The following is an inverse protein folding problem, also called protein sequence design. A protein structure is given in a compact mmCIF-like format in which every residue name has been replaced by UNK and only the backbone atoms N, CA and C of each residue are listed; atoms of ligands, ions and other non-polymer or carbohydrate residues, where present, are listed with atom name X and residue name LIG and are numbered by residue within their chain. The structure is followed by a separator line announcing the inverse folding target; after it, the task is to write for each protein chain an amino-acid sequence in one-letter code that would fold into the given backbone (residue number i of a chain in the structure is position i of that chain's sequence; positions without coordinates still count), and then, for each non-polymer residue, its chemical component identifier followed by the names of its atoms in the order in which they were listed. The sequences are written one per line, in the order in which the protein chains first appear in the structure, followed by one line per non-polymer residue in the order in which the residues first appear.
data_IF_485082474536
#
_entry.id   IF_485082474536
#
_cell.length_a   1.000
_cell.length_b   1.000
_cell.length_c   1.000
_cell.angle_alpha   90.00
_cell.angle_beta   90.00
_cell.angle_gamma   90.00
#
_symmetry.space_group_name_H-M   'P 1'
#
loop_
_entity.id
_entity.type
_entity.pdbx_description
1 polymer ?
#
# COMPACT_ATOMS: atom_id res chain seq x y z
N UNK A 1 49.18 43.53 82.05
CA UNK A 1 47.96 44.11 81.78
C UNK A 1 48.16 45.93 81.61
N UNK A 2 48.20 46.46 80.67
CA UNK A 2 46.56 47.17 80.10
C UNK A 2 46.28 46.25 78.57
N UNK A 3 45.06 46.14 78.63
CA UNK A 3 43.94 46.32 78.08
C UNK A 3 42.98 44.93 77.28
N UNK A 4 42.83 43.83 77.57
CA UNK A 4 42.25 43.20 77.17
C UNK A 4 40.44 43.63 76.89
N UNK A 5 40.21 44.26 75.92
CA UNK A 5 38.62 44.34 75.65
C UNK A 5 38.40 45.53 74.49
N UNK A 6 38.53 44.67 73.26
CA UNK A 6 37.47 44.67 71.86
C UNK A 6 37.32 43.98 70.58
N UNK A 7 36.68 43.63 70.68
CA UNK A 7 36.04 43.12 69.51
C UNK A 7 35.70 41.46 69.91
N UNK A 8 34.95 41.54 70.74
CA UNK A 8 33.52 40.13 70.54
C UNK A 8 33.00 40.31 69.33
N UNK A 9 33.13 39.17 68.44
CA UNK A 9 32.71 39.42 67.22
C UNK A 9 31.16 38.85 67.07
N UNK A 10 30.29 40.00 66.47
CA UNK A 10 28.92 40.01 66.44
C UNK A 10 28.44 38.72 65.35
N UNK A 11 27.91 37.36 66.19
CA UNK A 11 27.58 36.39 64.84
C UNK A 11 26.71 37.08 64.77
N UNK A 12 25.67 37.49 63.75
CA UNK A 12 24.51 37.32 62.71
C UNK A 12 24.07 36.05 62.86
N UNK A 13 22.90 35.09 63.61
CA UNK A 13 22.72 34.23 63.32
C UNK A 13 21.16 34.28 62.73
N UNK A 14 21.73 34.54 61.16
CA UNK A 14 20.90 34.56 60.29
C UNK A 14 19.79 33.01 60.41
N UNK A 15 18.84 33.10 61.22
CA UNK A 15 17.70 32.16 60.92
C UNK A 15 17.26 32.01 59.48
N UNK A 16 17.38 31.27 58.97
CA UNK A 16 16.28 31.22 57.71
C UNK A 16 15.72 30.49 58.11
N UNK A 17 14.45 30.98 57.97
CA UNK A 17 13.03 29.75 58.19
C UNK A 17 12.85 29.22 57.29
N UNK A 18 13.25 27.49 57.28
CA UNK A 18 13.18 26.99 55.92
C UNK A 18 11.19 26.72 56.14
N UNK A 19 11.03 27.66 54.70
CA UNK A 19 9.67 27.56 54.81
C UNK A 19 9.14 25.77 54.29
N UNK A 20 8.24 25.79 55.28
CA UNK A 20 8.14 24.10 54.81
C UNK A 20 8.00 23.47 53.56
N UNK A 21 8.65 22.63 52.95
CA UNK A 21 8.18 22.50 51.79
C UNK A 21 7.21 21.46 51.69
N UNK A 22 6.05 21.49 51.22
CA UNK A 22 4.75 21.38 50.85
C UNK A 22 5.04 19.76 50.76
N UNK A 23 5.14 18.69 51.80
CA UNK A 23 5.68 17.18 51.65
C UNK A 23 4.33 16.42 51.55
N UNK A 24 3.13 17.37 51.23
CA UNK A 24 1.95 16.35 51.05
C UNK A 24 1.26 16.47 49.72
N UNK A 25 2.37 16.75 48.73
CA UNK A 25 1.79 16.79 47.47
C UNK A 25 2.47 15.75 46.43
N UNK A 26 3.19 15.25 46.53
CA UNK A 26 4.22 14.36 45.36
C UNK A 26 3.64 13.02 45.37
N UNK A 27 2.79 12.68 46.29
CA UNK A 27 1.99 11.28 46.34
C UNK A 27 1.13 11.52 45.62
N UNK A 28 0.29 12.26 45.60
CA UNK A 28 -0.62 13.06 44.42
C UNK A 28 -0.38 12.84 43.06
N UNK A 29 0.85 13.87 42.54
CA UNK A 29 1.33 13.79 41.28
C UNK A 29 1.74 12.36 40.98
N UNK A 30 1.84 11.23 41.98
CA UNK A 30 2.53 9.86 41.49
C UNK A 30 0.64 8.88 40.96
N UNK A 31 0.01 9.66 42.36
CA UNK A 31 -1.44 8.77 42.10
C UNK A 31 -2.07 9.56 40.69
N UNK A 32 -2.39 10.36 40.52
CA UNK A 32 -2.36 11.08 39.46
C UNK A 32 -1.91 11.13 37.61
N UNK A 33 -0.56 10.07 37.87
CA UNK A 33 0.19 10.11 37.03
C UNK A 33 -0.40 8.51 36.60
N UNK A 34 -0.19 7.74 37.61
CA UNK A 34 -0.79 6.38 37.70
C UNK A 34 -2.56 5.97 36.95
N UNK A 35 -3.09 6.94 37.54
CA UNK A 35 -4.72 6.65 36.99
C UNK A 35 -4.87 7.17 35.28
N UNK A 36 -3.95 8.51 34.98
CA UNK A 36 -3.96 8.93 34.11
C UNK A 36 -3.35 7.67 32.63
N UNK A 37 -2.22 7.22 32.89
CA UNK A 37 -1.42 6.01 32.37
C UNK A 37 -2.73 4.89 32.24
N UNK A 38 -3.68 4.51 33.32
CA UNK A 38 -4.74 3.69 33.37
C UNK A 38 -5.93 4.31 32.78
N UNK A 39 -6.11 5.41 32.52
CA UNK A 39 -6.60 6.02 31.84
C UNK A 39 -6.64 6.22 30.09
N UNK A 40 -4.88 5.93 29.39
CA UNK A 40 -4.82 5.97 28.43
C UNK A 40 -4.82 4.72 27.87
N UNK A 41 -4.46 3.46 28.41
CA UNK A 41 -4.47 2.24 28.69
C UNK A 41 -5.88 2.08 28.46
N UNK A 42 -7.03 2.43 29.38
CA UNK A 42 -8.59 1.75 29.18
C UNK A 42 -8.87 2.37 27.58
N UNK A 43 -8.41 3.66 27.29
CA UNK A 43 -8.81 4.26 26.24
C UNK A 43 -8.53 3.34 24.69
N UNK A 44 -6.97 2.97 24.85
CA UNK A 44 -6.43 2.34 23.85
C UNK A 44 -7.29 1.23 23.82
N UNK A 45 -7.62 0.30 25.06
CA UNK A 45 -8.01 -1.33 24.68
C UNK A 45 -9.55 -0.85 24.01
N UNK A 46 -10.21 0.16 24.58
CA UNK A 46 -11.89 0.91 24.40
C UNK A 46 -11.33 0.83 22.69
N UNK A 47 -10.71 1.73 22.26
CA UNK A 47 -10.35 2.22 20.85
C UNK A 47 -10.22 0.79 20.06
N UNK A 48 -9.31 -0.50 21.09
CA UNK A 48 -9.16 -1.93 20.01
C UNK A 48 -10.38 -2.43 19.70
N UNK A 49 -10.93 -2.21 20.99
CA UNK A 49 -12.41 -3.26 21.22
C UNK A 49 -13.17 -3.27 20.29
N UNK A 50 -13.90 -1.41 19.86
CA UNK A 50 -14.80 -0.39 19.17
C UNK A 50 -14.08 -0.10 17.66
N UNK A 51 -13.26 -0.32 17.41
CA UNK A 51 -12.57 -0.88 16.18
C UNK A 51 -12.62 -2.29 15.48
N UNK A 52 -12.91 -1.92 14.14
CA UNK A 52 -12.44 -3.28 13.34
C UNK A 52 -11.33 -3.61 12.99
N UNK A 53 -10.64 -4.38 12.65
CA UNK A 53 -9.39 -4.49 12.54
C UNK A 53 -8.59 -4.49 11.20
N UNK A 54 -9.55 -3.82 10.29
CA UNK A 54 -8.83 -2.79 9.15
C UNK A 54 -8.78 -1.48 9.54
N UNK A 55 -9.58 -1.13 10.48
CA UNK A 55 -8.93 0.30 11.10
C UNK A 55 -7.97 0.06 11.81
N UNK A 56 -7.22 -0.77 12.80
CA UNK A 56 -6.13 -1.08 12.81
C UNK A 56 -5.04 -1.02 11.91
N UNK A 57 -5.07 -1.74 11.02
CA UNK A 57 -4.65 -2.06 9.65
C UNK A 57 -3.54 -0.86 9.21
N UNK A 58 -5.19 0.24 9.12
CA UNK A 58 -4.54 1.37 8.64
C UNK A 58 -4.01 2.57 9.63
N UNK A 59 -3.88 2.07 10.97
CA UNK A 59 -3.10 3.05 11.57
C UNK A 59 -1.58 2.68 11.75
N UNK A 60 -1.31 1.17 11.60
CA UNK A 60 -0.06 0.69 11.52
C UNK A 60 0.45 1.26 10.44
N UNK A 61 0.30 1.64 9.38
CA UNK A 61 0.87 2.10 8.31
C UNK A 61 1.21 3.35 8.58
N UNK A 62 0.86 3.95 9.10
CA UNK A 62 1.16 5.58 9.75
C UNK A 62 2.58 5.67 10.61
N UNK A 63 2.79 4.39 11.68
CA UNK A 63 3.77 4.00 12.51
C UNK A 63 5.04 2.92 11.82
N UNK A 64 4.74 2.45 10.61
CA UNK A 64 5.71 2.25 10.13
C UNK A 64 6.78 3.04 9.81
N UNK A 65 7.89 3.02 10.42
CA UNK A 65 9.07 4.01 10.12
C UNK A 65 9.49 3.89 8.34
N UNK A 66 9.41 4.50 7.40
CA UNK A 66 9.31 4.89 6.27
C UNK A 66 10.58 4.74 6.29
N UNK A 67 12.17 3.59 6.34
CA UNK A 67 13.61 3.78 6.28
C UNK A 67 14.25 5.02 5.33
N UNK A 68 14.39 5.87 6.10
CA UNK A 68 15.57 7.35 5.80
C UNK A 68 16.62 7.02 4.40
N UNK A 69 16.22 6.60 3.49
CA UNK A 69 16.83 6.45 2.27
C UNK A 69 16.29 6.77 0.89
N UNK A 70 16.11 8.39 0.80
CA UNK A 70 15.72 8.89 -0.35
C UNK A 70 16.88 10.46 -0.19
N UNK A 71 18.23 9.44 -0.76
CA UNK A 71 19.46 11.27 -0.46
C UNK A 71 19.08 11.65 -1.55
N UNK A 72 19.64 12.86 -0.52
CA UNK A 72 19.51 14.48 -1.01
C UNK A 72 20.65 14.31 -2.52
N UNK A 73 19.59 14.20 -3.44
CA UNK A 73 20.72 15.26 -4.13
C UNK A 73 19.60 16.20 -5.48
N UNK A 74 19.28 17.47 -4.70
CA UNK A 74 19.14 18.56 -5.27
C UNK A 74 19.94 18.64 -6.47
N UNK A 75 19.87 18.12 -7.65
CA UNK A 75 19.72 18.46 -9.02
C UNK A 75 19.47 19.56 -9.77
N UNK A 76 19.68 21.05 -9.40
CA UNK A 76 19.32 22.25 -9.49
C UNK A 76 20.16 22.70 -10.58
N UNK A 77 20.28 22.52 -11.75
CA UNK A 77 20.35 23.43 -13.02
C UNK A 77 19.56 23.19 -14.43
N UNK A 78 18.90 24.61 -14.49
CA UNK A 78 18.37 24.76 -15.75
C UNK A 78 16.83 25.60 -15.61
N UNK A 79 16.23 26.28 -16.94
CA UNK A 79 15.52 27.21 -16.43
C UNK A 79 14.13 27.24 -16.01
N UNK A 80 14.22 25.88 -15.81
CA UNK A 80 12.49 25.07 -15.08
C UNK A 80 13.13 24.18 -14.35
N UNK A 81 13.50 24.77 -12.96
CA UNK A 81 14.39 24.23 -11.66
C UNK A 81 13.02 23.44 -10.69
N UNK A 82 13.17 21.89 -11.50
CA UNK A 82 12.04 21.19 -10.21
C UNK A 82 10.88 21.30 -10.51
N UNK A 83 10.48 21.92 -11.71
CA UNK A 83 8.95 22.14 -11.38
C UNK A 83 8.11 20.94 -12.39
N UNK A 84 6.89 19.83 -12.88
CA UNK A 84 6.32 19.75 -13.69
C UNK A 84 5.49 20.53 -13.73
N UNK A 85 5.00 20.87 -15.27
CA UNK A 85 3.61 21.37 -16.08
C UNK A 85 3.04 20.33 -16.09
N UNK A 86 2.08 20.61 -15.32
CA UNK A 86 0.28 19.95 -15.31
C UNK A 86 -0.68 20.49 -15.97
N UNK A 87 -1.15 19.69 -16.83
CA UNK A 87 -2.56 20.60 -17.49
C UNK A 87 -3.78 21.42 -16.72
N UNK A 88 -3.14 22.28 -17.52
CA UNK A 88 -3.78 23.67 -17.00
C UNK A 88 -3.13 24.74 -15.56
N UNK A 89 -1.53 24.87 -16.38
CA UNK A 89 -0.81 26.11 -15.60
C UNK A 89 -0.92 26.74 -14.21
N UNK A 90 -0.71 25.84 -13.84
CA UNK A 90 -0.38 26.33 -12.30
C UNK A 90 1.73 25.74 -11.48
N UNK A 91 1.85 26.04 -11.21
CA UNK A 91 3.49 25.76 -10.62
C UNK A 91 3.58 25.19 -9.64
N UNK A 92 3.92 24.09 -8.95
CA UNK A 92 4.20 23.57 -7.50
C UNK A 92 5.23 22.48 -7.71
N UNK A 93 5.75 23.11 -6.43
CA UNK A 93 7.44 22.78 -5.72
C UNK A 93 7.04 21.61 -5.52
N UNK A 94 8.22 20.70 -5.79
CA UNK A 94 8.36 19.22 -5.82
C UNK A 94 8.77 18.84 -4.11
N UNK A 95 8.80 19.77 -3.26
CA UNK A 95 9.24 19.65 -2.10
C UNK A 95 8.32 19.68 -0.65
N UNK A 96 7.10 20.21 -0.99
CA UNK A 96 6.28 20.79 -0.09
C UNK A 96 5.19 19.62 0.63
N UNK A 97 5.79 18.89 1.99
CA UNK A 97 5.12 17.44 2.41
C UNK A 97 3.39 17.79 2.79
N UNK A 98 2.59 16.77 2.61
CA UNK A 98 1.08 17.33 2.79
C UNK A 98 0.65 17.43 3.98
N UNK A 99 0.83 18.53 3.81
CA UNK A 99 0.41 19.00 5.94
C UNK A 99 -1.26 18.74 5.62
N UNK A 100 -1.73 17.76 6.36
CA UNK A 100 -2.73 17.08 6.76
C UNK A 100 -3.45 18.38 7.93
N UNK A 101 -4.24 19.20 7.52
CA UNK A 101 -4.79 19.95 8.50
C UNK A 101 -6.21 19.59 8.73
N UNK A 102 -6.34 18.58 9.64
CA UNK A 102 -7.33 18.36 10.71
C UNK A 102 -8.35 19.17 11.25
N UNK A 103 -9.56 19.85 10.10
CA UNK A 103 -10.51 21.05 10.43
C UNK A 103 -11.28 20.36 11.63
N UNK A 104 -11.06 20.49 12.74
CA UNK A 104 -11.53 20.41 14.22
C UNK A 104 -13.70 20.98 13.74
N UNK A 105 -14.18 19.96 13.58
CA UNK A 105 -15.85 20.73 13.29
C UNK A 105 -15.96 21.98 14.67
N UNK A 106 -16.05 22.74 14.69
CA UNK A 106 -16.70 23.94 15.07
C UNK A 106 -18.30 23.99 14.64
N UNK A 107 -19.08 24.04 15.49
CA UNK A 107 -20.38 24.01 15.43
C UNK A 107 -21.04 25.67 15.00
N UNK A 108 -21.92 25.81 13.76
CA UNK A 108 -22.14 27.01 13.61
C UNK A 108 -22.20 27.87 12.31
N UNK A 109 -22.59 28.01 11.66
CA UNK A 109 -22.79 29.51 10.78
C UNK A 109 -21.74 29.34 9.55
N UNK A 110 -22.57 30.04 8.28
CA UNK A 110 -22.80 29.39 7.02
C UNK A 110 -21.96 30.38 5.80
N UNK A 111 -22.39 30.08 4.56
CA UNK A 111 -21.71 30.81 3.04
C UNK A 111 -20.82 29.99 2.79
N UNK A 112 -20.67 29.24 1.42
CA UNK A 112 -20.37 28.91 0.15
C UNK A 112 -18.32 29.29 0.37
N UNK A 113 -17.66 28.49 -0.06
CA UNK A 113 -17.06 28.64 -1.18
C UNK A 113 -16.72 27.06 -1.87
N UNK A 114 -16.84 27.38 -3.25
CA UNK A 114 -17.35 26.74 -4.85
C UNK A 114 -16.07 25.94 -4.91
N UNK A 115 -15.50 24.95 -5.08
CA UNK A 115 -14.29 24.24 -6.03
C UNK A 115 -14.45 22.62 -5.94
N UNK A 116 -14.50 22.47 -7.57
CA UNK A 116 -14.60 20.96 -8.10
C UNK A 116 -13.33 20.84 -8.47
N UNK A 117 -12.97 19.43 -8.37
CA UNK A 117 -11.86 18.46 -8.84
C UNK A 117 -10.58 18.26 -7.69
N UNK A 118 -11.13 16.99 -6.79
CA UNK A 118 -10.06 16.45 -5.86
C UNK A 118 -11.38 15.33 -5.14
N UNK A 119 -11.74 14.54 -5.48
CA UNK A 119 -12.51 13.44 -5.52
C UNK A 119 -12.87 12.36 -5.93
N UNK A 120 -11.34 11.71 -6.05
CA UNK A 120 -11.49 9.74 -6.75
C UNK A 120 -9.96 9.48 -7.32
N UNK A 121 -9.54 9.26 -5.79
CA UNK A 121 -8.61 8.06 -5.70
C UNK A 121 -8.39 7.62 -4.12
N UNK A 122 -9.00 8.35 -3.08
CA UNK A 122 -9.15 7.28 -1.89
C UNK A 122 -10.54 7.77 -1.08
N UNK A 123 -11.40 7.12 -1.48
CA UNK A 123 -12.61 6.89 -0.77
C UNK A 123 -12.70 6.01 0.06
N UNK A 124 -12.65 5.99 0.91
CA UNK A 124 -13.00 5.17 2.60
C UNK A 124 -14.48 6.00 2.42
N UNK A 125 -15.15 5.90 1.07
CA UNK A 125 -17.06 6.50 1.45
C UNK A 125 -17.37 5.92 2.90
N UNK A 126 -17.18 6.45 3.73
CA UNK A 126 -18.25 6.02 5.01
C UNK A 126 -19.45 5.57 4.87
N UNK A 127 -20.02 6.08 4.04
CA UNK A 127 -21.72 5.89 3.96
C UNK A 127 -21.95 4.71 3.25
N UNK A 128 -22.64 3.99 4.16
CA UNK A 128 -22.91 2.38 4.07
C UNK A 128 -23.82 2.37 3.15
N UNK A 129 -24.72 3.64 2.37
CA UNK A 129 -26.01 3.36 1.70
C UNK A 129 -25.70 4.25 0.51
N UNK A 130 -24.29 4.20 0.08
CA UNK A 130 -23.56 4.75 -1.02
C UNK A 130 -23.52 3.72 -2.16
N UNK A 131 -23.95 3.88 -3.23
CA UNK A 131 -23.84 2.92 -4.58
C UNK A 131 -22.78 2.56 -4.51
N UNK A 132 -21.06 2.95 -4.26
CA UNK A 132 -20.12 2.48 -4.52
C UNK A 132 -19.87 1.53 -3.11
N UNK A 133 -19.94 1.99 -2.47
CA UNK A 133 -19.93 0.77 -1.14
C UNK A 133 -20.72 -0.97 -1.46
N UNK A 134 -21.88 -0.60 -1.90
CA UNK A 134 -22.44 -2.35 -2.38
C UNK A 134 -21.34 -2.38 -3.33
N UNK A 135 -20.87 -1.90 -4.41
CA UNK A 135 -20.42 -2.42 -5.23
C UNK A 135 -18.72 -2.55 -4.61
N UNK A 136 -18.34 -2.45 -4.26
CA UNK A 136 -16.89 -2.27 -3.31
C UNK A 136 -17.50 -3.44 -2.48
N UNK A 137 -18.51 -3.94 -1.91
CA UNK A 137 -18.65 -5.08 -0.95
C UNK A 137 -19.07 -6.54 -1.96
N UNK A 138 -19.63 -6.07 -2.71
CA UNK A 138 -19.65 -7.03 -3.63
C UNK A 138 -18.59 -7.56 -4.96
N UNK A 139 -17.92 -6.37 -5.34
CA UNK A 139 -16.28 -6.75 -5.86
C UNK A 139 -15.66 -7.45 -5.05
N UNK A 140 -15.38 -7.36 -3.43
CA UNK A 140 -14.89 -7.93 -2.11
C UNK A 140 -14.96 -9.65 -2.27
N UNK A 141 -16.50 -9.46 -2.20
CA UNK A 141 -17.18 -11.36 -2.21
C UNK A 141 -16.50 -12.16 -3.92
N UNK A 142 -16.79 -10.85 -4.62
CA UNK A 142 -16.45 -11.59 -5.99
C UNK A 142 -14.85 -12.01 -6.02
N UNK A 143 -13.74 -11.54 -5.33
CA UNK A 143 -12.52 -11.64 -5.16
C UNK A 143 -12.32 -12.89 -4.15
N UNK A 144 -13.22 -12.74 -3.11
CA UNK A 144 -13.15 -13.88 -2.20
C UNK A 144 -13.73 -15.16 -3.13
N UNK A 145 -14.94 -15.13 -3.86
CA UNK A 145 -14.96 -16.21 -4.42
C UNK A 145 -14.13 -16.97 -5.94
N UNK A 146 -13.17 -15.38 -6.03
CA UNK A 146 -12.20 -15.56 -7.41
C UNK A 146 -10.93 -16.63 -6.66
N UNK A 147 -11.04 -16.28 -5.49
CA UNK A 147 -9.47 -17.07 -5.00
C UNK A 147 -9.78 -17.98 -4.74
N UNK A 148 -11.25 -18.65 -3.90
CA UNK A 148 -11.73 -20.00 -3.62
C UNK A 148 -11.61 -20.79 -4.52
N UNK A 149 -12.40 -20.20 -6.07
CA UNK A 149 -12.66 -21.21 -6.86
C UNK A 149 -11.21 -21.47 -7.78
N UNK A 150 -10.35 -20.63 -7.75
CA UNK A 150 -9.39 -20.63 -8.51
C UNK A 150 -8.39 -21.69 -7.48
N UNK A 151 -8.13 -21.98 -5.98
CA UNK A 151 -7.78 -22.87 -5.29
C UNK A 151 -7.86 -23.81 -5.74
N UNK A 152 -9.61 -24.31 -5.50
CA UNK A 152 -10.65 -25.63 -6.00
C UNK A 152 -9.99 -26.43 -7.52
N UNK A 153 -9.94 -25.29 -8.61
CA UNK A 153 -9.62 -25.79 -9.57
C UNK A 153 -8.22 -26.52 -9.97
N UNK A 154 -7.05 -25.29 -9.07
CA UNK A 154 -6.32 -26.18 -9.39
C UNK A 154 -6.14 -27.62 -8.70
N UNK A 155 -6.40 -27.61 -7.52
CA UNK A 155 -6.91 -28.67 -6.56
C UNK A 155 -7.59 -30.04 -7.32
N UNK A 156 -8.71 -29.91 -7.69
CA UNK A 156 -8.77 -31.16 -8.50
C UNK A 156 -8.28 -31.46 -9.60
N UNK A 157 -7.41 -30.64 -10.27
CA UNK A 157 -6.79 -30.52 -11.25
C UNK A 157 -5.81 -31.94 -11.52
N UNK A 158 -5.89 -33.09 -11.40
CA UNK A 158 -4.39 -34.25 -11.61
C UNK A 158 -3.43 -34.02 -12.58
N UNK A 159 -3.29 -33.24 -13.38
CA UNK A 159 -2.16 -32.67 -13.82
C UNK A 159 -1.70 -31.16 -13.52
N UNK A 160 -2.20 -30.56 -12.02
CA UNK A 160 -1.76 -29.27 -11.75
C UNK A 160 -1.71 -28.75 -10.36
N UNK A 161 -1.84 -30.60 -9.95
CA UNK A 161 -1.38 -30.30 -8.15
C UNK A 161 -0.47 -30.34 -7.93
N UNK A 162 0.81 -31.01 -8.99
CA UNK A 162 2.24 -30.64 -8.50
C UNK A 162 2.83 -28.96 -8.88
N UNK A 163 1.71 -27.93 -9.17
CA UNK A 163 1.66 -26.68 -9.72
C UNK A 163 0.97 -25.67 -8.72
N UNK A 164 0.65 -26.09 -7.38
CA UNK A 164 0.06 -25.41 -6.27
C UNK A 164 1.02 -24.35 -5.60
N UNK A 165 2.10 -24.94 -5.59
CA UNK A 165 2.76 -24.24 -4.92
C UNK A 165 3.15 -22.73 -5.81
N UNK A 166 3.74 -23.41 -7.40
CA UNK A 166 3.67 -22.23 -8.62
C UNK A 166 2.55 -20.86 -8.54
N UNK A 167 1.19 -21.52 -7.75
CA UNK A 167 0.32 -20.64 -7.96
C UNK A 167 0.29 -19.78 -6.51
N UNK A 168 0.79 -18.39 -5.96
CA UNK A 168 0.17 -17.46 -5.13
C UNK A 168 -0.91 -16.84 -5.60
N UNK A 169 -1.78 -16.17 -4.42
CA UNK A 169 -2.70 -15.72 -4.86
C UNK A 169 -2.89 -14.88 -3.61
N UNK A 170 -2.74 -13.62 -3.27
CA UNK A 170 -3.17 -12.52 -2.50
C UNK A 170 -4.07 -10.88 -2.78
N UNK A 171 -4.57 -10.83 -1.73
CA UNK A 171 -5.84 -9.50 -1.97
C UNK A 171 -4.35 -8.36 -1.84
N UNK A 172 -4.66 -7.17 -3.00
CA UNK A 172 -3.70 -6.25 -2.61
C UNK A 172 -4.45 -5.24 -2.32
N UNK A 173 -4.51 -3.68 -1.90
CA UNK A 173 -4.91 -2.31 -1.95
C UNK A 173 -5.30 -2.53 -3.87
N UNK A 174 -4.78 -2.77 -4.54
CA UNK A 174 -4.87 -2.38 -6.15
C UNK A 174 -6.05 -3.34 -6.59
N UNK A 175 -6.35 -4.92 -6.01
CA UNK A 175 -7.29 -5.56 -6.19
C UNK A 175 -6.56 -6.95 -6.12
N UNK A 176 -7.44 -8.37 -6.18
CA UNK A 176 -7.08 -9.57 -6.54
C UNK A 176 -5.55 -9.88 -7.39
N UNK A 177 -4.23 -9.91 -6.36
CA UNK A 177 -3.38 -10.33 -7.52
C UNK A 177 -2.85 -11.84 -7.21
N UNK A 178 -2.54 -12.50 -8.67
CA UNK A 178 -2.20 -14.03 -9.12
C UNK A 178 -1.23 -14.09 -9.35
N UNK A 179 -0.01 -14.70 -8.91
CA UNK A 179 1.01 -14.59 -9.14
C UNK A 179 1.21 -16.54 -9.85
N UNK A 180 1.57 -16.79 -11.05
CA UNK A 180 2.24 -18.01 -11.56
C UNK A 180 4.08 -17.45 -11.12
N UNK A 181 4.82 -18.48 -10.17
CA UNK A 181 6.13 -18.45 -10.24
C UNK A 181 6.98 -19.76 -10.43
N UNK A 182 8.34 -19.66 -10.89
CA UNK A 182 8.73 -20.83 -11.57
C UNK A 182 9.19 -21.37 -10.49
N UNK A 183 9.55 -22.67 -10.73
CA UNK A 183 10.12 -23.51 -9.32
C UNK A 183 11.35 -23.87 -9.76
N UNK A 184 12.49 -24.84 -9.27
CA UNK A 184 13.69 -25.33 -9.51
C UNK A 184 13.45 -26.31 -10.60
N UNK A 185 12.43 -27.40 -10.10
CA UNK A 185 11.94 -28.87 -11.09
C UNK A 185 10.96 -28.52 -12.19
N UNK A 186 10.13 -26.78 -12.29
CA UNK A 186 9.09 -26.89 -13.17
C UNK A 186 8.99 -25.92 -13.72
N UNK A 187 9.74 -25.31 -14.73
CA UNK A 187 9.92 -24.38 -15.22
C UNK A 187 8.72 -23.18 -16.34
N UNK A 188 8.78 -22.21 -15.97
CA UNK A 188 7.24 -21.77 -16.54
C UNK A 188 7.73 -21.13 -18.08
N UNK A 189 8.58 -21.26 -18.39
CA UNK A 189 9.15 -21.28 -19.42
C UNK A 189 9.75 -21.67 -20.45
N UNK A 190 10.37 -22.31 -21.58
CA UNK A 190 11.15 -22.54 -21.64
C UNK A 190 12.70 -21.94 -21.96
N UNK A 191 13.85 -22.52 -21.89
CA UNK A 191 15.19 -21.61 -20.65
C UNK A 191 15.46 -20.31 -21.83
N UNK A 192 15.49 -19.43 -21.30
CA UNK A 192 15.84 -18.08 -22.07
C UNK A 192 14.78 -17.83 -23.08
N UNK A 193 13.68 -18.20 -22.91
CA UNK A 193 12.58 -18.29 -23.99
C UNK A 193 10.93 -17.25 -23.36
N UNK A 194 10.16 -16.41 -23.93
CA UNK A 194 9.21 -15.99 -23.24
C UNK A 194 7.87 -17.27 -23.94
N UNK A 195 8.12 -18.60 -24.60
CA UNK A 195 7.42 -19.04 -24.52
C UNK A 195 6.77 -20.44 -23.47
N UNK A 196 5.83 -20.19 -23.19
CA UNK A 196 5.58 -21.26 -21.98
C UNK A 196 5.52 -22.88 -22.23
N UNK A 197 5.56 -23.16 -21.40
CA UNK A 197 5.58 -24.68 -21.17
C UNK A 197 3.95 -24.90 -21.33
N UNK A 198 3.75 -26.34 -21.40
CA UNK A 198 2.48 -26.67 -21.99
C UNK A 198 1.87 -26.35 -20.16
N UNK A 199 1.55 -27.07 -19.13
CA UNK A 199 1.37 -27.13 -17.88
C UNK A 199 1.20 -25.53 -17.70
N UNK A 200 2.14 -24.36 -17.86
CA UNK A 200 1.77 -23.31 -17.38
C UNK A 200 0.89 -22.78 -18.49
N UNK A 201 0.67 -23.17 -19.51
CA UNK A 201 -0.42 -22.50 -20.73
C UNK A 201 -1.49 -22.84 -20.40
N UNK A 202 -1.66 -24.69 -19.74
CA UNK A 202 -2.86 -25.43 -18.90
C UNK A 202 -3.29 -24.32 -17.81
N UNK A 203 -2.50 -24.15 -17.05
CA UNK A 203 -2.46 -23.43 -15.75
C UNK A 203 -3.38 -21.90 -16.33
N UNK A 204 -2.58 -21.28 -17.01
CA UNK A 204 -2.99 -19.76 -17.21
C UNK A 204 -4.35 -19.90 -17.79
N UNK A 205 -4.68 -20.81 -18.57
CA UNK A 205 -6.25 -20.71 -19.24
C UNK A 205 -6.73 -21.39 -18.17
N UNK A 206 -6.52 -22.31 -17.27
CA UNK A 206 -7.94 -22.22 -16.28
C UNK A 206 -8.03 -21.12 -14.94
N UNK A 207 -6.82 -20.15 -15.13
CA UNK A 207 -6.87 -18.67 -14.69
C UNK A 207 -8.27 -18.06 -15.23
N UNK A 208 -7.57 -17.85 -16.69
CA UNK A 208 -8.35 -16.82 -17.56
C UNK A 208 -9.81 -17.56 -17.31
N UNK A 209 -10.22 -19.00 -17.26
CA UNK A 209 -11.66 -19.01 -17.78
C UNK A 209 -12.58 -18.93 -16.33
N UNK A 210 -11.74 -18.53 -14.77
CA UNK A 210 -11.77 -18.16 -13.43
C UNK A 210 -12.73 -16.93 -13.38
N UNK A 211 -11.15 -15.85 -14.65
CA UNK A 211 -11.03 -14.02 -14.01
C UNK A 211 -12.26 -13.63 -15.23
N UNK A 212 -12.71 -14.38 -16.07
CA UNK A 212 -13.63 -13.51 -16.91
C UNK A 212 -14.41 -13.85 -16.72
N UNK A 213 -15.50 -14.62 -15.61
CA UNK A 213 -16.28 -14.07 -15.16
C UNK A 213 -16.97 -12.88 -13.91
N UNK A 214 -15.88 -11.96 -13.80
CA UNK A 214 -15.62 -10.78 -13.56
C UNK A 214 -14.99 -9.74 -14.33
N UNK A 215 -15.71 -8.60 -14.26
CA UNK A 215 -15.85 -7.20 -15.50
C UNK A 215 -14.81 -6.58 -15.16
N UNK A 216 -13.81 -6.76 -14.01
CA UNK A 216 -12.56 -5.85 -13.65
C UNK A 216 -11.19 -6.39 -14.75
N UNK A 217 -10.68 -4.96 -14.70
CA UNK A 217 -9.77 -4.67 -15.37
C UNK A 217 -8.65 -5.59 -15.25
N UNK A 218 -8.07 -6.38 -15.75
CA UNK A 218 -6.58 -6.89 -15.76
C UNK A 218 -5.47 -5.90 -16.10
N UNK A 219 -4.41 -6.44 -15.28
CA UNK A 219 -2.98 -6.01 -15.31
C UNK A 219 -2.31 -7.13 -15.23
N UNK A 220 -1.29 -7.23 -16.38
CA UNK A 220 -0.37 -8.17 -16.75
C UNK A 220 1.23 -7.59 -16.37
N UNK A 221 1.96 -8.47 -15.87
CA UNK A 221 2.68 -8.03 -15.20
C UNK A 221 4.15 -9.22 -15.17
N UNK A 222 5.10 -8.88 -16.42
CA UNK A 222 6.07 -9.89 -16.35
C UNK A 222 7.40 -9.53 -15.53
N UNK A 223 8.05 -10.44 -14.93
CA UNK A 223 9.04 -10.54 -13.84
C UNK A 223 10.18 -11.62 -14.20
N UNK A 224 11.47 -11.22 -14.27
CA UNK A 224 12.63 -12.24 -14.05
C UNK A 224 13.56 -12.37 -13.23
N UNK A 225 14.09 -13.17 -12.88
CA UNK A 225 15.21 -12.93 -11.66
C UNK A 225 16.23 -11.71 -12.31
N UNK A 226 17.98 -11.76 -11.38
CA UNK A 226 18.58 -11.42 -11.95
C UNK A 226 19.86 -11.93 -12.89
N UNK A 227 19.47 -13.18 -13.18
CA UNK A 227 20.14 -13.93 -14.38
C UNK A 227 19.74 -12.98 -15.65
N UNK A 228 21.03 -12.61 -16.42
CA UNK A 228 20.77 -12.33 -17.71
C UNK A 228 20.23 -13.21 -18.40
N UNK A 229 19.14 -12.81 -18.96
CA UNK A 229 17.94 -13.00 -20.11
C UNK A 229 18.91 -13.97 -20.75
N UNK A 230 19.50 -13.26 -21.76
CA UNK A 230 20.80 -13.89 -23.08
C UNK A 230 22.11 -13.44 -22.87
N UNK A 231 23.58 -14.37 -23.79
CA UNK A 231 24.07 -13.49 -23.49
C UNK A 231 24.40 -12.41 -24.82
N UNK A 232 23.31 -12.18 -25.19
CA UNK A 232 23.13 -11.06 -26.29
C UNK A 232 23.17 -9.47 -26.27
N UNK A 233 23.47 -8.75 -26.32
CA UNK A 233 23.87 -7.36 -25.96
C UNK A 233 22.51 -6.54 -25.62
N UNK A 234 21.69 -6.56 -27.22
CA UNK A 234 20.77 -6.01 -27.57
C UNK A 234 19.08 -6.63 -26.98
N UNK A 235 19.21 -7.95 -26.24
CA UNK A 235 18.29 -8.31 -25.91
C UNK A 235 18.40 -8.66 -23.61
N UNK A 236 17.41 -8.01 -23.57
CA UNK A 236 17.99 -7.82 -21.42
C UNK A 236 16.62 -8.71 -20.85
N UNK A 237 16.67 -8.51 -19.34
CA UNK A 237 15.51 -8.84 -18.62
C UNK A 237 14.46 -7.93 -18.93
N UNK A 238 14.82 -6.45 -19.34
CA UNK A 238 13.69 -5.76 -19.77
C UNK A 238 12.81 -6.04 -21.02
N UNK A 239 13.38 -6.63 -22.19
CA UNK A 239 12.88 -7.13 -23.30
C UNK A 239 11.93 -8.77 -22.51
N UNK A 240 12.89 -9.80 -21.72
CA UNK A 240 12.47 -10.88 -21.42
C UNK A 240 11.24 -10.58 -20.89
N UNK A 241 11.06 -9.74 -19.79
CA UNK A 241 10.00 -10.15 -19.20
C UNK A 241 8.83 -9.25 -19.51
N UNK A 242 9.31 -8.30 -20.47
CA UNK A 242 8.17 -7.77 -21.68
C UNK A 242 6.93 -8.32 -22.60
N UNK A 243 7.97 -9.53 -23.12
CA UNK A 243 7.84 -10.85 -23.90
C UNK A 243 7.14 -11.44 -23.04
N UNK A 244 7.44 -12.01 -21.75
CA UNK A 244 6.63 -13.02 -21.25
C UNK A 244 5.37 -12.78 -20.57
N UNK A 245 5.11 -11.79 -20.18
CA UNK A 245 4.10 -10.58 -19.77
C UNK A 245 3.08 -10.34 -21.29
N UNK A 246 3.47 -10.35 -22.53
CA UNK A 246 2.71 -10.52 -23.77
C UNK A 246 2.56 -12.00 -23.86
N UNK A 247 3.31 -12.97 -23.95
CA UNK A 247 3.02 -14.27 -23.72
C UNK A 247 1.60 -14.93 -22.92
N UNK A 248 1.98 -13.96 -21.91
CA UNK A 248 0.50 -14.50 -20.98
C UNK A 248 -0.24 -13.99 -21.64
N UNK A 249 -0.70 -12.54 -21.95
CA UNK A 249 -1.67 -11.76 -22.81
C UNK A 249 -2.78 -12.60 -23.98
N UNK A 250 -1.72 -13.33 -24.94
CA UNK A 250 -1.96 -13.47 -25.67
C UNK A 250 -2.63 -15.11 -25.14
N UNK A 251 -2.32 -16.15 -24.32
CA UNK A 251 -2.87 -16.91 -23.77
C UNK A 251 -4.17 -16.69 -23.28
N UNK A 252 -4.30 -15.53 -22.53
CA UNK A 252 -5.53 -15.06 -22.02
C UNK A 252 -6.62 -14.69 -22.89
N UNK A 253 -6.13 -13.95 -23.56
CA UNK A 253 -7.04 -13.81 -24.81
C UNK A 253 -7.34 -15.06 -25.53
N UNK A 254 -7.12 -16.17 -26.24
CA UNK A 254 -7.15 -17.22 -26.71
C UNK A 254 -8.41 -18.00 -25.85
N UNK A 255 -7.75 -17.71 -24.55
CA UNK A 255 -9.14 -18.19 -23.43
C UNK A 255 -10.25 -17.74 -23.22
N UNK A 256 -10.62 -16.64 -24.17
CA UNK A 256 -11.63 -15.74 -24.12
C UNK A 256 -11.58 -14.50 -23.27
N UNK A 257 -10.45 -14.10 -22.42
CA UNK A 257 -10.50 -12.70 -21.45
C UNK A 257 -10.65 -11.73 -22.80
N UNK A 258 -11.76 -10.52 -22.80
CA UNK A 258 -11.75 -9.59 -23.72
C UNK A 258 -10.97 -8.73 -23.79
N UNK A 259 -10.48 -8.14 -24.95
CA UNK A 259 -8.94 -7.36 -24.88
C UNK A 259 -9.53 -5.89 -24.45
N UNK A 260 -10.26 -4.94 -24.36
CA UNK A 260 -10.95 -3.91 -23.46
C UNK A 260 -10.93 -3.82 -21.88
N UNK A 261 -10.42 -5.61 -21.24
CA UNK A 261 -10.17 -5.92 -20.17
C UNK A 261 -8.79 -5.60 -19.70
N UNK A 262 -8.13 -5.78 -20.36
CA UNK A 262 -6.61 -5.86 -20.48
C UNK A 262 -6.32 -4.18 -20.46
N UNK A 263 -6.33 -3.58 -19.08
CA UNK A 263 -5.62 -2.44 -18.67
C UNK A 263 -4.33 -1.98 -19.92
N UNK A 264 -3.13 -2.96 -18.63
CA UNK A 264 -1.41 -2.81 -19.31
C UNK A 264 -1.46 -4.10 -19.40
N UNK A 265 0.00 -3.48 -20.00
CA UNK A 265 0.91 -5.43 -20.32
C UNK A 265 2.39 -4.42 -19.50
N UNK A 266 2.78 -5.08 -18.81
CA UNK A 266 4.40 -4.47 -18.00
C UNK A 266 5.18 -5.71 -18.01
N UNK A 267 6.80 -4.96 -18.53
CA UNK A 267 7.88 -5.65 -18.27
C UNK A 267 8.77 -4.76 -17.05
N UNK A 268 8.95 -6.08 -16.14
CA UNK A 268 9.81 -5.47 -14.86
C UNK A 268 11.04 -6.09 -14.51
N UNK A 269 11.80 -6.74 -15.52
CA UNK A 269 12.86 -7.56 -15.24
C UNK A 269 13.32 -7.88 -13.90
N UNK A 270 14.17 -7.78 -13.56
CA UNK A 270 14.73 -8.21 -12.33
C UNK A 270 14.44 -7.00 -10.81
N UNK A 271 13.36 -6.04 -11.60
CA UNK A 271 13.61 -4.77 -10.25
C UNK A 271 12.52 -4.88 -9.12
N UNK A 272 11.95 -5.84 -9.13
CA UNK A 272 10.94 -6.22 -8.56
C UNK A 272 10.85 -7.33 -7.70
N UNK A 273 12.29 -8.06 -7.18
CA UNK A 273 12.25 -9.27 -6.80
C UNK A 273 11.45 -9.98 -5.75
N UNK A 274 10.50 -11.57 -5.30
CA UNK A 274 9.89 -11.95 -4.88
C UNK A 274 10.59 -12.14 -3.91
N UNK A 275 12.01 -12.59 -4.25
CA UNK A 275 12.89 -13.04 -2.76
C UNK A 275 14.34 -11.87 -2.91
N UNK A 276 14.20 -10.83 -2.20
CA UNK A 276 15.06 -10.02 -1.96
C UNK A 276 16.67 -10.24 -1.54
N UNK A 277 16.47 -10.98 -0.36
CA UNK A 277 17.91 -11.82 -0.40
C UNK A 277 18.31 -13.11 -1.37
N UNK A 278 17.46 -13.60 -2.47
CA UNK A 278 18.28 -14.18 -3.37
C UNK A 278 17.38 -13.94 -4.36
N UNK A 279 17.85 -12.81 -5.52
CA UNK A 279 17.49 -12.22 -6.63
C UNK A 279 17.49 -13.27 -7.86
N UNK A 280 18.70 -14.07 -7.44
CA UNK A 280 18.80 -14.87 -8.82
C UNK A 280 17.99 -16.22 -8.75
N UNK A 281 17.03 -16.15 -7.52
CA UNK A 281 15.86 -17.21 -7.25
C UNK A 281 15.16 -17.76 -8.84
N UNK A 282 14.91 -18.74 -9.39
CA UNK A 282 13.97 -19.06 -9.97
C UNK A 282 12.53 -18.37 -9.18
N UNK A 283 12.28 -18.27 -8.18
CA UNK A 283 11.12 -18.06 -7.96
C UNK A 283 10.52 -16.51 -8.24
N UNK A 284 11.96 -15.50 -8.32
CA UNK A 284 11.61 -14.03 -8.82
C UNK A 284 10.94 -14.32 -10.45
N UNK A 285 11.28 -15.05 -11.41
CA UNK A 285 10.84 -15.56 -12.54
C UNK A 285 9.20 -15.61 -12.63
N UNK A 286 8.35 -14.64 -12.55
CA UNK A 286 6.96 -14.95 -12.40
C UNK A 286 6.58 -13.92 -13.33
N UNK A 287 4.81 -14.14 -13.79
CA UNK A 287 3.54 -13.78 -14.50
C UNK A 287 2.78 -13.00 -13.04
N UNK A 288 2.71 -12.01 -13.00
CA UNK A 288 1.50 -11.60 -12.18
C UNK A 288 0.32 -10.94 -13.13
N UNK A 289 -0.43 -11.31 -12.53
CA UNK A 289 -2.13 -10.68 -13.11
C UNK A 289 -2.73 -10.40 -11.87
N UNK A 290 -3.03 -9.18 -12.10
CA UNK A 290 -3.65 -8.65 -11.00
C UNK A 290 -5.22 -8.30 -11.67
N UNK A 291 -6.47 -8.30 -11.21
CA UNK A 291 -7.38 -8.23 -11.33
C UNK A 291 -8.21 -7.40 -10.38
N UNK A 292 -7.89 -5.98 -10.81
CA UNK A 292 -7.85 -4.24 -10.36
C UNK A 292 -9.23 -4.15 -9.87
N UNK A 293 -9.66 -3.06 -9.10
CA UNK A 293 -10.72 -2.80 -8.96
C UNK A 293 -11.38 -1.86 -9.65
N UNK A 294 -12.57 -2.25 -9.77
CA UNK A 294 -13.65 -1.12 -10.26
C UNK A 294 -13.52 0.17 -10.42
N UNK A 295 -13.34 0.51 -11.31
CA UNK A 295 -13.41 2.37 -11.11
C UNK A 295 -14.71 3.04 -10.28
N UNK A 296 -14.94 3.89 -9.50
CA UNK A 296 -15.94 4.23 -8.70
C UNK A 296 -17.33 4.51 -9.90
N UNK A 297 -18.21 3.57 -9.52
CA UNK A 297 -19.68 4.37 -10.71
C UNK A 297 -19.79 5.92 -10.23
N UNK A 298 -19.41 6.40 -11.42
CA UNK A 298 -19.80 8.11 -11.32
C UNK A 298 -20.90 8.12 -11.24
N UNK A 299 -22.01 8.50 -10.63
CA UNK A 299 -23.70 9.58 -11.02
C UNK A 299 -23.54 9.53 -12.20
N UNK A 300 -24.15 9.20 -13.51
CA UNK A 300 -24.32 10.11 -14.73
C UNK A 300 -25.34 10.69 -14.00
N UNK A 301 -25.40 12.35 -14.61
CA UNK A 301 -25.92 13.50 -14.67
C UNK A 301 -27.12 12.98 -15.57
N UNK A 302 -28.52 12.87 -15.10
CA UNK A 302 -29.58 12.43 -15.88
C UNK A 302 -29.64 13.29 -16.89
N UNK A 303 -29.57 13.10 -18.25
CA UNK A 303 -29.50 13.85 -19.55
C UNK A 303 -30.93 15.27 -19.21
N UNK A 304 -30.75 16.79 -18.64
CA UNK A 304 -32.31 17.19 -18.45
C UNK A 304 -33.01 17.17 -19.77
N UNK A 305 -34.19 16.72 -19.47
CA UNK A 305 -35.15 16.42 -20.42
C UNK A 305 -36.37 17.88 -20.38
N UNK A 306 -35.26 18.99 -21.48
CA UNK A 306 -35.56 19.85 -21.85
C UNK A 306 -36.53 20.05 -22.65
N UNK A 307 -38.07 20.70 -22.12
CA UNK A 307 -39.71 20.85 -22.36
C UNK A 307 -39.64 21.90 -23.48
#
# INVERSE_FOLDING_TARGET
MPDEDALKPIIIKKRLKARHAPHGGAWKVAYADFVTAMMAFFLLLWLLNASTDEQKLGISYYFEPKSLLTGDKSGSSGLLGGLAIGALGTLKSAGSPPSVTIKIPTAGGPKALKGKGEAALTSKDPNPDSTNYEARKREEEGFNQAQADLRLAVEQSDELKDFQDSLLIDKTPEGLRIQLIDQEKLSMFKPGSAVFNLYFEALLEIVTRIIRRYPNPVIISGHTDSEPASGRSDYTNWELSSDRANAARKIMEGSGLEEKRIKSVVGRAGTEPLYPDNPASPRNRRVSILLAHMPPVTATKKPDRGG
#
